data_IF_771172317485
#
_entry.id   IF_771172317485
#
_cell.length_a   1.000
_cell.length_b   1.000
_cell.length_c   1.000
_cell.angle_alpha   90.00
_cell.angle_beta   90.00
_cell.angle_gamma   90.00
#
_symmetry.space_group_name_H-M   'P 1'
#
loop_
_entity.id
_entity.type
_entity.pdbx_description
1 polymer ?
#
# COMPACT_ATOMS: atom_id res chain seq x y z
N UNK A 1 17.36 -12.83 -3.33
CA UNK A 1 18.20 -12.47 -3.65
C UNK A 1 18.98 -13.22 -4.67
N UNK A 2 18.17 -13.31 -6.18
CA UNK A 2 18.64 -14.01 -6.88
C UNK A 2 19.62 -13.15 -8.08
N UNK A 3 21.00 -13.06 -7.99
CA UNK A 3 21.60 -12.66 -8.58
C UNK A 3 22.48 -13.98 -9.58
N UNK A 4 21.92 -14.44 -10.69
CA UNK A 4 22.47 -15.41 -10.68
C UNK A 4 21.48 -15.86 -12.10
N UNK A 5 22.09 -14.54 -13.52
CA UNK A 5 22.21 -15.34 -14.54
C UNK A 5 22.83 -13.93 -15.77
N UNK A 6 24.15 -13.47 -14.59
CA UNK A 6 24.68 -12.37 -15.37
C UNK A 6 25.53 -13.15 -16.58
N UNK A 7 25.01 -13.14 -17.86
CA UNK A 7 25.29 -13.86 -19.30
C UNK A 7 27.34 -12.65 -19.05
N UNK A 8 28.03 -13.83 -19.27
CA UNK A 8 29.61 -13.09 -18.94
C UNK A 8 29.61 -12.17 -20.33
N UNK A 9 29.71 -11.12 -19.96
CA UNK A 9 30.02 -10.00 -20.69
C UNK A 9 30.87 -10.37 -21.82
N UNK A 10 32.13 -11.08 -21.60
CA UNK A 10 33.25 -11.26 -22.19
C UNK A 10 32.93 -12.11 -23.41
N UNK A 11 31.94 -12.68 -23.31
CA UNK A 11 31.90 -14.20 -24.47
C UNK A 11 30.90 -13.31 -25.81
N UNK A 12 29.58 -12.28 -25.28
CA UNK A 12 29.23 -11.84 -26.28
C UNK A 12 29.65 -10.78 -27.00
N UNK A 13 30.77 -9.71 -26.14
CA UNK A 13 31.43 -9.01 -26.86
C UNK A 13 32.39 -9.44 -27.23
N UNK A 14 33.06 -10.40 -27.20
CA UNK A 14 34.45 -10.92 -28.08
C UNK A 14 33.50 -11.75 -30.05
N UNK A 15 32.04 -12.21 -29.39
CA UNK A 15 31.82 -12.56 -30.44
C UNK A 15 30.92 -11.12 -31.38
N UNK A 16 30.66 -9.65 -31.05
CA UNK A 16 30.17 -9.12 -31.34
C UNK A 16 31.82 -8.24 -32.10
N UNK A 17 32.73 -8.27 -31.39
CA UNK A 17 34.27 -7.59 -31.88
C UNK A 17 35.06 -8.45 -32.60
N UNK A 18 34.43 -9.84 -33.01
CA UNK A 18 35.00 -10.79 -34.07
C UNK A 18 35.42 -9.77 -35.24
N UNK A 19 37.10 -9.58 -35.64
CA UNK A 19 37.01 -9.10 -36.83
C UNK A 19 36.60 -9.78 -38.05
N UNK A 20 36.02 -9.67 -38.77
CA UNK A 20 35.60 -9.46 -39.77
C UNK A 20 37.24 -10.15 -41.04
N UNK A 21 37.21 -11.29 -41.41
CA UNK A 21 38.30 -11.51 -42.11
C UNK A 21 38.68 -10.81 -43.51
N UNK A 22 37.95 -9.79 -43.57
CA UNK A 22 37.76 -8.46 -44.55
C UNK A 22 38.88 -7.26 -43.72
N UNK A 23 38.99 -7.30 -42.38
CA UNK A 23 39.60 -6.23 -41.78
C UNK A 23 40.87 -5.98 -42.19
N UNK A 24 41.48 -5.24 -43.43
CA UNK A 24 42.73 -4.83 -43.72
C UNK A 24 43.10 -3.83 -42.40
N UNK A 25 44.44 -4.01 -42.39
CA UNK A 25 45.44 -3.33 -41.08
C UNK A 25 45.34 -1.72 -41.38
N UNK A 26 43.98 -1.01 -40.54
CA UNK A 26 43.70 0.11 -40.96
C UNK A 26 44.95 1.34 -40.70
N UNK A 27 44.81 1.86 -42.14
CA UNK A 27 45.66 2.72 -42.56
C UNK A 27 45.72 4.20 -42.15
N UNK A 28 44.98 4.60 -40.87
CA UNK A 28 44.48 5.89 -40.68
C UNK A 28 43.66 5.59 -39.08
N UNK A 29 43.53 6.97 -38.51
CA UNK A 29 43.21 6.46 -36.75
C UNK A 29 41.47 7.03 -37.29
N UNK A 30 41.33 7.67 -38.18
CA UNK A 30 39.91 8.32 -38.31
C UNK A 30 39.20 6.73 -38.97
N UNK A 31 39.62 5.83 -39.77
CA UNK A 31 39.11 4.61 -40.22
C UNK A 31 38.68 3.54 -38.83
N UNK A 32 39.98 3.87 -38.03
CA UNK A 32 39.70 2.91 -36.86
C UNK A 32 38.47 3.52 -35.79
N UNK A 33 38.67 5.04 -35.49
CA UNK A 33 37.20 6.13 -35.06
C UNK A 33 36.01 5.21 -35.32
N UNK A 34 35.79 5.38 -36.42
CA UNK A 34 34.66 5.01 -37.67
C UNK A 34 34.25 3.41 -37.27
N UNK A 35 35.12 2.60 -37.27
CA UNK A 35 35.06 1.29 -36.77
C UNK A 35 34.50 1.26 -35.47
N UNK A 36 35.09 1.80 -34.62
CA UNK A 36 34.94 1.82 -33.21
C UNK A 36 33.64 1.83 -32.81
N UNK A 37 32.99 3.77 -33.79
CA UNK A 37 31.25 3.87 -33.52
C UNK A 37 30.69 2.46 -34.16
N UNK A 38 31.13 2.50 -35.05
CA UNK A 38 30.21 1.21 -35.85
C UNK A 38 30.05 -0.10 -34.53
N UNK A 39 30.72 -0.36 -34.40
CA UNK A 39 31.25 -1.47 -32.94
C UNK A 39 29.69 -0.84 -31.79
N UNK A 40 30.26 0.42 -31.81
CA UNK A 40 29.28 0.80 -29.92
C UNK A 40 27.78 0.78 -30.64
N UNK A 41 27.89 1.13 -31.59
CA UNK A 41 26.39 1.32 -32.31
C UNK A 41 25.51 -0.21 -32.49
N UNK A 42 26.33 -1.11 -32.33
CA UNK A 42 26.05 -2.35 -32.96
C UNK A 42 25.40 -3.06 -31.58
N UNK A 43 26.77 -2.87 -30.48
CA UNK A 43 26.34 -3.22 -29.06
C UNK A 43 25.18 -2.68 -28.48
N UNK A 44 24.73 -1.13 -28.65
CA UNK A 44 23.93 -0.30 -28.07
C UNK A 44 22.64 -0.79 -28.45
N UNK A 45 22.29 -1.38 -29.57
CA UNK A 45 21.51 -1.77 -30.17
C UNK A 45 20.71 -3.04 -29.73
N UNK A 46 22.22 -3.69 -29.44
CA UNK A 46 21.43 -5.59 -29.05
C UNK A 46 21.46 -5.56 -27.61
N UNK A 47 22.12 -4.65 -26.74
CA UNK A 47 21.91 -4.34 -25.49
C UNK A 47 20.18 -3.82 -25.14
N UNK A 48 19.85 -2.82 -26.01
CA UNK A 48 18.51 -2.10 -26.09
C UNK A 48 17.35 -3.46 -26.36
N UNK A 49 17.51 -4.19 -27.04
CA UNK A 49 16.61 -5.23 -27.73
C UNK A 49 16.57 -6.22 -26.61
N UNK A 50 17.76 -6.91 -25.81
CA UNK A 50 17.89 -7.86 -25.21
C UNK A 50 17.48 -7.09 -23.89
N UNK A 51 17.22 -6.07 -23.52
CA UNK A 51 16.87 -5.21 -22.07
C UNK A 51 14.82 -5.17 -22.42
N UNK A 52 14.50 -4.94 -23.64
CA UNK A 52 12.79 -4.99 -24.40
C UNK A 52 12.58 -6.39 -23.89
N UNK A 53 13.81 -7.44 -24.49
CA UNK A 53 13.07 -9.22 -24.01
C UNK A 53 12.95 -9.33 -22.74
N UNK A 54 13.79 -8.69 -21.72
CA UNK A 54 13.77 -8.79 -20.40
C UNK A 54 12.53 -8.16 -19.66
N UNK A 55 12.37 -7.66 -20.29
CA UNK A 55 11.14 -6.48 -19.64
C UNK A 55 10.03 -7.41 -20.26
N UNK A 56 9.87 -7.36 -21.43
CA UNK A 56 8.43 -8.21 -21.93
C UNK A 56 7.99 -9.82 -21.31
N UNK A 57 9.53 -10.61 -21.35
CA UNK A 57 9.03 -11.46 -20.31
C UNK A 57 8.98 -11.36 -18.82
N UNK A 58 9.80 -10.59 -18.08
CA UNK A 58 9.21 -10.24 -17.02
C UNK A 58 7.20 -9.69 -16.93
N UNK A 59 7.35 -8.87 -18.00
CA UNK A 59 5.51 -8.32 -17.91
C UNK A 59 4.88 -9.25 -17.84
N UNK A 60 5.32 -10.38 -19.03
CA UNK A 60 4.16 -11.91 -19.28
C UNK A 60 4.16 -12.55 -18.18
N UNK A 61 4.97 -12.85 -17.45
CA UNK A 61 5.05 -13.46 -16.07
C UNK A 61 4.62 -12.73 -15.26
N UNK A 62 4.69 -11.51 -14.68
CA UNK A 62 3.85 -10.51 -13.96
C UNK A 62 2.33 -11.01 -14.79
N UNK A 63 1.77 -10.98 -15.81
CA UNK A 63 0.53 -10.88 -16.26
C UNK A 63 -0.37 -11.72 -15.91
N UNK A 64 0.85 -13.50 -15.82
CA UNK A 64 -0.24 -14.53 -16.51
C UNK A 64 -0.92 -14.97 -15.70
N UNK A 65 -1.22 -14.70 -14.64
CA UNK A 65 -2.17 -15.16 -13.51
C UNK A 65 -3.02 -14.06 -12.75
N UNK A 66 -2.82 -12.71 -13.77
CA UNK A 66 -3.56 -11.80 -13.29
C UNK A 66 -5.23 -11.66 -14.17
N UNK A 67 -6.24 -12.18 -13.07
CA UNK A 67 -7.36 -12.21 -13.71
C UNK A 67 -8.02 -10.81 -13.27
N UNK A 68 -8.75 -10.24 -14.29
CA UNK A 68 -9.13 -8.75 -14.43
C UNK A 68 -10.19 -9.28 -13.27
N UNK A 69 -10.12 -8.12 -12.42
CA UNK A 69 -10.63 -8.00 -10.87
C UNK A 69 -11.65 -6.96 -11.55
N UNK A 70 -13.33 -7.17 -12.04
CA UNK A 70 -13.73 -6.20 -12.24
C UNK A 70 -14.88 -5.31 -10.60
N UNK A 71 -14.34 -4.50 -10.13
CA UNK A 71 -15.11 -4.04 -9.71
C UNK A 71 -16.26 -2.81 -9.57
N UNK A 72 -17.05 -2.84 -8.84
CA UNK A 72 -18.06 -2.04 -8.85
C UNK A 72 -18.23 -0.75 -7.15
N UNK A 73 -19.27 -0.10 -8.27
CA UNK A 73 -18.62 1.05 -6.71
C UNK A 73 -19.97 0.55 -5.35
N UNK A 74 -19.73 0.64 -4.19
CA UNK A 74 -20.01 0.36 -3.24
C UNK A 74 -19.33 -1.23 -2.70
N UNK A 75 -18.97 -1.87 -3.63
CA UNK A 75 -18.15 -3.00 -3.41
C UNK A 75 -17.20 -3.48 -1.88
N UNK A 76 -17.25 -4.18 -1.36
CA UNK A 76 -16.67 -4.01 -0.44
C UNK A 76 -15.06 -4.98 -0.40
N UNK A 77 -13.84 -4.46 -0.09
CA UNK A 77 -12.57 -4.72 -0.34
C UNK A 77 -11.32 -4.93 0.86
N UNK A 78 -10.51 -5.38 0.49
CA UNK A 78 -9.23 -5.38 1.76
C UNK A 78 -8.25 -4.91 0.93
N UNK A 79 -7.50 -4.16 1.41
CA UNK A 79 -6.43 -3.40 0.58
C UNK A 79 -5.08 -3.67 1.85
N UNK A 80 -4.11 -4.35 0.59
CA UNK A 80 -3.00 -4.43 1.50
C UNK A 80 -2.25 -3.30 1.69
N UNK A 81 -2.27 -3.08 2.88
CA UNK A 81 -0.77 -2.08 3.35
C UNK A 81 0.19 -2.29 3.47
N UNK A 82 1.28 -3.23 2.71
CA UNK A 82 2.23 -3.62 3.39
C UNK A 82 3.81 -3.79 2.06
N UNK A 83 4.48 -2.73 2.57
CA UNK A 83 5.65 -2.89 1.34
C UNK A 83 6.63 -3.89 1.37
N UNK A 84 6.61 -4.20 2.74
CA UNK A 84 7.65 -4.90 3.31
C UNK A 84 7.40 -6.92 3.37
N UNK A 85 8.03 -7.78 2.51
CA UNK A 85 7.56 -9.42 2.28
C UNK A 85 6.99 -9.99 3.82
N UNK A 86 7.46 -8.97 5.37
CA UNK A 86 7.24 -9.90 6.28
C UNK A 86 5.79 -10.14 6.99
N UNK A 87 5.19 -9.02 6.58
CA UNK A 87 3.78 -9.16 7.04
C UNK A 87 2.98 -8.55 6.08
N UNK A 88 1.86 -10.00 5.63
CA UNK A 88 1.59 -9.69 4.71
C UNK A 88 -0.23 -9.67 5.74
N UNK A 89 0.05 -7.92 5.98
CA UNK A 89 -1.54 -7.64 6.32
C UNK A 89 -2.51 -7.33 5.30
N UNK A 90 -3.25 -7.41 5.07
CA UNK A 90 -4.87 -7.17 4.71
C UNK A 90 -5.14 -6.68 5.43
N UNK A 91 -5.45 -4.90 4.99
CA UNK A 91 -6.45 -4.29 6.40
C UNK A 91 -7.90 -4.15 5.10
N UNK A 92 -8.73 -4.19 6.47
CA UNK A 92 -9.89 -3.94 5.90
C UNK A 92 -11.18 -4.33 6.92
N UNK A 93 -12.07 -4.08 6.38
CA UNK A 93 -12.77 -4.21 5.01
C UNK A 93 -13.48 -2.52 5.18
N UNK A 94 -12.74 -2.56 3.70
CA UNK A 94 -13.45 -0.70 2.92
C UNK A 94 -14.04 -1.01 1.71
N UNK A 95 -14.89 0.26 1.94
CA UNK A 95 -16.11 0.42 0.62
C UNK A 95 -15.57 1.36 -0.46
N UNK A 96 -16.15 0.60 -1.84
CA UNK A 96 -15.41 1.39 -2.99
C UNK A 96 -16.57 2.65 -3.01
N UNK A 97 -16.41 3.95 -2.87
CA UNK A 97 -17.27 5.20 -3.35
C UNK A 97 -16.98 5.11 -4.88
N UNK A 98 -16.14 5.44 -5.15
CA UNK A 98 -16.00 6.02 -7.10
C UNK A 98 -14.92 4.97 -7.62
N UNK A 99 -14.61 4.64 -8.77
CA UNK A 99 -14.05 4.38 -9.64
C UNK A 99 -13.41 5.59 -10.57
N UNK A 100 -12.27 6.01 -10.34
CA UNK A 100 -11.65 7.79 -11.05
C UNK A 100 -11.06 7.26 -12.23
N UNK A 101 -10.10 5.91 -12.27
CA UNK A 101 -9.75 5.72 -13.41
C UNK A 101 -9.61 4.17 -13.20
N UNK A 102 -9.44 3.40 -14.65
CA UNK A 102 -9.12 1.93 -14.96
C UNK A 102 -8.43 1.01 -13.26
N UNK A 103 -7.74 1.90 -13.03
CA UNK A 103 -6.88 1.32 -12.41
C UNK A 103 -6.28 1.98 -10.73
N UNK A 104 -7.04 3.17 -10.55
CA UNK A 104 -7.48 3.95 -9.06
C UNK A 104 -8.96 3.59 -8.72
N UNK A 105 -8.93 3.12 -7.23
CA UNK A 105 -10.13 3.31 -6.77
C UNK A 105 -10.20 4.15 -5.21
N UNK A 106 -11.61 5.10 -5.13
CA UNK A 106 -11.92 5.90 -3.93
C UNK A 106 -12.49 5.23 -3.29
N UNK A 107 -11.37 4.31 -1.88
CA UNK A 107 -12.17 3.99 -0.87
C UNK A 107 -12.02 4.92 0.29
N UNK A 108 -13.31 4.35 1.17
CA UNK A 108 -13.54 4.95 2.09
C UNK A 108 -13.42 3.47 3.49
N UNK A 109 -13.35 4.04 4.68
CA UNK A 109 -13.74 3.00 6.05
C UNK A 109 -14.96 3.05 5.86
N UNK A 110 -15.70 2.11 6.73
CA UNK A 110 -17.25 1.90 7.74
C UNK A 110 -17.56 2.86 8.72
N UNK A 111 -16.15 3.67 9.21
CA UNK A 111 -16.33 4.47 10.45
C UNK A 111 -16.45 6.20 9.67
N UNK A 112 -16.62 6.18 8.01
CA UNK A 112 -17.26 7.23 7.94
C UNK A 112 -15.74 8.38 8.05
N UNK A 113 -14.65 7.54 7.71
CA UNK A 113 -13.21 8.42 7.39
C UNK A 113 -13.05 9.07 5.89
N UNK A 114 -12.10 9.72 5.98
CA UNK A 114 -12.27 10.37 4.80
C UNK A 114 -11.89 9.75 3.56
N UNK A 115 -12.20 9.83 1.94
CA UNK A 115 -11.83 8.79 1.73
C UNK A 115 -10.68 9.10 0.98
N UNK A 116 -9.50 7.92 0.71
CA UNK A 116 -8.17 7.99 -0.05
C UNK A 116 -8.56 6.87 -1.45
N UNK A 117 -7.26 7.18 -1.51
CA UNK A 117 -7.50 6.63 -3.57
C UNK A 117 -6.01 5.38 -2.69
N UNK A 118 -6.61 3.98 -3.68
CA UNK A 118 -5.77 3.08 -3.91
C UNK A 118 -5.61 2.91 -5.71
N UNK A 119 -4.62 1.84 -6.02
CA UNK A 119 -4.73 1.20 -7.13
C UNK A 119 -4.82 -0.05 -6.99
N UNK A 120 -5.98 -0.68 -7.70
CA UNK A 120 -6.49 -1.68 -7.76
C UNK A 120 -5.74 -3.07 -7.83
N UNK A 121 -4.43 -3.46 -7.90
CA UNK A 121 -3.57 -4.34 -7.14
C UNK A 121 -3.15 -4.41 -5.99
N UNK A 122 -3.85 -3.57 -5.25
CA UNK A 122 -3.29 -3.42 -3.99
C UNK A 122 -4.59 -3.84 -2.84
N UNK A 123 -5.42 -3.86 -3.59
CA UNK A 123 -7.34 -4.36 -3.62
C UNK A 123 -8.08 -6.07 -4.27
N UNK A 124 -8.32 -6.29 -2.72
CA UNK A 124 -8.74 -7.52 -2.88
C UNK A 124 -9.98 -7.81 -2.92
N UNK A 125 -11.17 -8.42 -3.45
CA UNK A 125 -12.79 -8.38 -3.52
C UNK A 125 -12.74 -8.84 -2.00
N UNK A 126 -13.56 -8.44 -1.34
CA UNK A 126 -14.04 -8.81 0.13
C UNK A 126 -15.83 -9.15 -0.05
N UNK A 127 -16.02 -10.45 -0.24
CA UNK A 127 -17.16 -10.67 -0.46
C UNK A 127 -17.64 -11.93 0.95
N UNK A 128 -18.41 -10.85 1.96
CA UNK A 128 -19.16 -11.23 3.02
C UNK A 128 -20.89 -11.42 3.10
N UNK A 129 -21.19 -12.24 3.56
CA UNK A 129 -22.56 -12.34 3.63
C UNK A 129 -23.20 -11.55 5.38
N UNK A 130 -22.23 -11.06 5.90
CA UNK A 130 -22.34 -10.31 7.40
C UNK A 130 -22.77 -8.98 7.51
N UNK A 131 -23.87 -9.29 7.97
CA UNK A 131 -23.94 -7.63 8.74
C UNK A 131 -23.22 -6.52 8.58
N UNK A 132 -23.78 -5.34 8.64
CA UNK A 132 -22.88 -3.80 9.28
C UNK A 132 -22.10 -3.79 10.22
N UNK A 133 -22.86 -4.50 11.28
CA UNK A 133 -22.76 -4.31 12.65
C UNK A 133 -21.17 -5.20 12.93
N UNK A 134 -21.18 -6.36 12.08
CA UNK A 134 -20.06 -7.21 12.50
C UNK A 134 -18.97 -6.96 11.17
N UNK A 135 -19.12 -6.07 10.23
CA UNK A 135 -18.21 -5.83 9.39
C UNK A 135 -17.38 -4.56 10.03
N UNK A 136 -18.14 -3.68 11.34
CA UNK A 136 -17.47 -2.68 11.35
C UNK A 136 -16.80 -3.38 12.36
N UNK A 137 -17.04 -4.39 13.18
CA UNK A 137 -16.04 -5.09 14.35
C UNK A 137 -15.05 -5.73 14.07
N UNK A 138 -14.97 -5.96 12.83
CA UNK A 138 -13.94 -6.86 11.91
C UNK A 138 -12.91 -5.32 11.64
N UNK A 139 -13.42 -4.80 10.99
CA UNK A 139 -12.53 -3.18 10.48
C UNK A 139 -11.83 -2.88 12.20
N UNK A 140 -12.88 -2.80 13.47
CA UNK A 140 -12.16 -2.14 14.49
C UNK A 140 -10.88 -3.32 15.26
N UNK A 141 -11.40 -4.37 14.61
CA UNK A 141 -10.07 -5.66 15.55
C UNK A 141 -8.88 -5.08 14.73
N UNK A 142 -8.95 -5.20 12.91
CA UNK A 142 -7.35 -5.25 12.50
C UNK A 142 -6.83 -4.02 12.80
N UNK A 143 -7.57 -2.74 13.33
CA UNK A 143 -7.12 -1.19 13.71
C UNK A 143 -6.76 -1.11 15.23
N UNK A 144 -7.12 -2.05 15.46
CA UNK A 144 -7.42 -2.28 17.29
C UNK A 144 -8.00 -1.15 18.19
N UNK A 145 -8.98 -1.03 17.18
CA UNK A 145 -9.82 0.25 17.55
C UNK A 145 -10.85 -0.69 18.10
N UNK A 146 -11.85 0.38 19.29
CA UNK A 146 -12.72 -0.14 19.50
C UNK A 146 -14.02 0.81 19.89
N UNK A 147 -15.51 0.67 19.41
CA UNK A 147 -16.07 1.75 19.06
C UNK A 147 -17.26 2.11 20.54
N UNK A 148 -16.96 3.05 20.62
CA UNK A 148 -17.50 3.66 22.39
C UNK A 148 -19.01 3.65 22.14
N UNK A 149 -19.79 2.89 22.60
CA UNK A 149 -21.66 2.78 23.11
C UNK A 149 -21.71 3.77 23.87
N UNK A 150 -20.83 4.49 24.73
CA UNK A 150 -21.44 5.57 25.80
C UNK A 150 -20.48 5.77 26.57
N UNK A 151 -20.46 6.72 27.27
CA UNK A 151 -20.28 6.69 29.22
C UNK A 151 -20.84 7.03 30.03
N UNK A 152 -20.94 5.62 30.98
CA UNK A 152 -21.75 5.56 32.17
C UNK A 152 -20.79 6.78 33.53
N UNK A 153 -19.93 6.79 34.18
CA UNK A 153 -19.37 7.65 34.83
C UNK A 153 -18.48 7.97 34.56
N UNK A 154 -17.99 9.07 35.55
CA UNK A 154 -16.93 9.56 35.52
C UNK A 154 -16.02 9.74 36.97
N UNK A 155 -14.55 9.79 37.04
CA UNK A 155 -14.25 9.95 38.32
C UNK A 155 -12.23 10.53 37.92
N UNK A 156 -12.11 11.17 39.47
CA UNK A 156 -10.52 11.47 39.18
C UNK A 156 -9.74 10.48 40.04
N UNK A 157 -8.65 10.40 39.25
CA UNK A 157 -8.03 9.08 40.29
C UNK A 157 -6.75 10.14 39.66
N UNK A 158 -5.48 10.29 40.99
CA UNK A 158 -4.60 11.03 40.83
C UNK A 158 -4.07 12.26 40.01
N UNK A 159 -5.18 13.05 40.51
CA UNK A 159 -5.42 13.88 39.37
C UNK A 159 -6.00 13.74 38.10
N UNK A 160 -6.10 13.19 37.54
CA UNK A 160 -6.42 12.64 36.06
C UNK A 160 -7.96 12.44 36.34
N UNK A 161 -9.00 12.73 35.39
CA UNK A 161 -10.10 12.71 35.07
C UNK A 161 -10.03 10.92 33.96
N UNK A 162 -10.76 10.50 34.47
CA UNK A 162 -11.03 8.64 33.74
C UNK A 162 -12.08 8.91 33.64
N UNK A 163 -12.71 8.74 32.82
CA UNK A 163 -14.52 7.99 32.24
C UNK A 163 -14.44 6.53 32.62
N UNK A 164 -15.63 6.21 32.56
CA UNK A 164 -16.18 4.54 32.51
C UNK A 164 -16.51 4.73 31.20
N UNK A 165 -16.49 4.16 29.87
CA UNK A 165 -16.29 3.72 28.69
C UNK A 165 -17.19 2.21 28.99
N UNK A 166 -18.27 2.34 28.25
CA UNK A 166 -19.15 1.57 27.87
C UNK A 166 -18.68 1.16 25.99
N UNK A 167 -17.71 0.19 25.78
CA UNK A 167 -17.23 -0.28 24.12
C UNK A 167 -19.02 -1.31 23.74
N UNK A 168 -19.04 -0.71 22.70
CA UNK A 168 -19.96 -1.43 21.72
C UNK A 168 -19.65 -3.30 21.87
N UNK A 169 -20.38 -4.14 21.86
CA UNK A 169 -19.93 -5.45 22.16
C UNK A 169 -20.33 -5.61 23.54
N UNK A 170 -20.17 -7.13 23.75
CA UNK A 170 -19.79 -8.15 25.04
C UNK A 170 -18.80 -7.83 25.71
N UNK A 171 -17.70 -6.65 26.04
CA UNK A 171 -16.79 -5.92 26.78
C UNK A 171 -17.60 -5.27 28.24
N UNK A 172 -16.68 -5.52 28.92
CA UNK A 172 -16.77 -5.16 30.31
C UNK A 172 -16.04 -3.70 30.09
N UNK A 173 -16.84 -2.40 30.90
CA UNK A 173 -16.68 -1.34 31.25
C UNK A 173 -15.25 -0.87 31.44
N UNK A 174 -14.63 -0.29 31.22
CA UNK A 174 -13.00 0.13 31.22
C UNK A 174 -12.88 1.58 32.16
N UNK A 175 -11.97 2.00 32.58
CA UNK A 175 -11.83 3.48 32.81
C UNK A 175 -10.50 3.87 32.24
N UNK A 176 -11.28 4.70 31.35
CA UNK A 176 -10.06 5.31 30.48
C UNK A 176 -9.85 6.34 30.43
N UNK A 177 -8.08 7.23 30.29
CA UNK A 177 -8.39 8.70 30.91
C UNK A 177 -8.84 9.41 29.70
N UNK A 178 -9.62 10.50 29.90
CA UNK A 178 -10.79 11.51 29.31
C UNK A 178 -9.97 12.66 28.06
N UNK A 179 -8.14 12.34 28.25
CA UNK A 179 -7.40 13.04 27.05
C UNK A 179 -7.22 12.23 26.10
N UNK A 180 -7.35 10.37 26.05
CA UNK A 180 -7.47 10.01 24.90
C UNK A 180 -8.56 9.79 24.47
N UNK A 181 -9.72 10.30 24.59
CA UNK A 181 -11.30 10.37 24.51
C UNK A 181 -11.97 11.20 23.69
N UNK A 182 -10.68 12.21 23.62
CA UNK A 182 -11.21 13.79 22.94
C UNK A 182 -11.82 13.75 21.24
N UNK A 183 -11.25 12.70 20.60
CA UNK A 183 -12.05 12.71 19.44
C UNK A 183 -13.62 12.23 19.49
N UNK A 184 -13.69 11.03 20.37
CA UNK A 184 -14.69 10.20 20.22
C UNK A 184 -16.28 11.47 21.23
N UNK A 185 -17.37 11.58 20.04
CA UNK A 185 -18.46 12.17 19.94
C UNK A 185 -19.22 12.22 21.54
N UNK A 186 -19.03 11.06 21.97
CA UNK A 186 -19.99 10.24 23.16
C UNK A 186 -19.23 10.84 24.46
N UNK A 187 -17.79 11.22 24.52
CA UNK A 187 -17.30 11.83 25.41
C UNK A 187 -17.38 12.92 25.41
N UNK A 188 -17.46 13.91 24.17
CA UNK A 188 -17.13 15.28 24.10
C UNK A 188 -18.78 15.72 24.34
N UNK A 189 -19.88 14.99 24.69
CA UNK A 189 -20.86 15.16 24.79
C UNK A 189 -21.26 14.90 26.33
N UNK A 190 -20.63 13.72 26.84
CA UNK A 190 -20.57 13.68 28.52
C UNK A 190 -20.09 15.00 29.20
N UNK A 191 -18.72 14.95 28.91
CA UNK A 191 -18.30 16.45 29.34
C UNK A 191 -18.85 17.33 29.45
N UNK A 192 -19.54 18.03 28.38
CA UNK A 192 -20.47 19.12 27.86
C UNK A 192 -21.47 19.00 29.09
N UNK A 193 -22.27 18.01 29.31
CA UNK A 193 -23.66 18.24 29.85
C UNK A 193 -22.95 17.33 31.61
N UNK A 194 -21.84 17.42 31.78
CA UNK A 194 -21.23 17.30 33.28
C UNK A 194 -20.36 18.69 33.74
N UNK A 195 -20.21 19.46 32.33
CA UNK A 195 -19.48 20.58 32.77
C UNK A 195 -17.80 20.05 33.25
N UNK A 196 -17.65 19.04 33.11
CA UNK A 196 -16.04 18.98 33.30
C UNK A 196 -15.06 19.17 32.01
N UNK A 197 -14.12 19.51 33.03
CA UNK A 197 -12.76 20.30 32.27
C UNK A 197 -11.63 19.11 32.84
N UNK A 198 -11.04 19.13 31.04
CA UNK A 198 -9.79 18.53 31.41
C UNK A 198 -8.56 19.37 31.89
N UNK A 199 -7.42 18.76 32.84
CA UNK A 199 -6.35 19.52 33.52
C UNK A 199 -5.76 19.52 31.58
N UNK A 200 -5.64 21.41 31.71
CA UNK A 200 -4.07 21.59 30.99
C UNK A 200 -3.79 21.27 30.19
N UNK A 201 -4.10 21.69 28.94
CA UNK A 201 -3.16 21.01 27.38
C UNK A 201 -2.38 22.34 27.58
N UNK A 202 -0.95 22.89 27.02
CA UNK A 202 -0.26 23.83 26.54
C UNK A 202 -0.95 23.81 25.23
N UNK A 203 -1.06 24.60 24.44
CA UNK A 203 -0.96 24.63 23.48
C UNK A 203 0.67 24.22 22.97
N UNK A 204 1.01 23.24 22.39
CA UNK A 204 2.58 23.88 21.62
C UNK A 204 2.49 23.64 20.09
#
# INVERSE_FOLDING_TARGET
MLYGDQLDPSSTVARILRPSENDSPLASASAYITLLRAHLSKLTSRAAEKQRETVDKRLAKANADRQPTSFKEGDLVLLNRTKTPKLHGFAGPFKILAIKDNNTLQLVDLFESAPFMAHVDQVLPFNTKSGLSRLKNLAASDEQTYVVQGIEKHRRRNGTLQLLVCWEGDYDPTWEPADGLRHVTAARDYLKSHKLKLKGGRMS
#
